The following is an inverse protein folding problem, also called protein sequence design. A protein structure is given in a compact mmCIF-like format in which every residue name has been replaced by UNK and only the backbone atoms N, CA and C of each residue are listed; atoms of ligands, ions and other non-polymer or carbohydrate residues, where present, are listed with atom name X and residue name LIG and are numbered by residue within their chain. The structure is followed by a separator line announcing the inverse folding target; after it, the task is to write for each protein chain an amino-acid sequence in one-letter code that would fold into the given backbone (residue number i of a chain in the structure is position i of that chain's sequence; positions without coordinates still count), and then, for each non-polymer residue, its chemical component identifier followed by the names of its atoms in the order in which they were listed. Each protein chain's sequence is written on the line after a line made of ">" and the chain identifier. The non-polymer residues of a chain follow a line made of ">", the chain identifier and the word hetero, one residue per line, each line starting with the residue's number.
data_IF_754222076815
#
_entry.id   IF_754222076815
#
_cell.length_a   1.000
_cell.length_b   1.000
_cell.length_c   1.000
_cell.angle_alpha   90.00
_cell.angle_beta   90.00
_cell.angle_gamma   90.00
#
_symmetry.space_group_name_H-M   'P 1'
#
loop_
_entity.id
_entity.type
_entity.pdbx_description
1 polymer ?
#
# COMPACT_ATOMS: atom_id res chain seq x y z
N UNK A 1 25.99 -12.06 -8.19
CA UNK A 1 25.71 -11.18 -9.20
C UNK A 1 26.11 -9.66 -9.16
N UNK A 2 26.62 -8.86 -10.54
CA UNK A 2 27.15 -7.45 -10.10
C UNK A 2 25.85 -6.92 -11.23
N UNK A 3 25.27 -5.39 -10.56
CA UNK A 3 24.23 -4.60 -11.03
C UNK A 3 25.21 -3.27 -11.58
N UNK A 4 25.88 -2.80 -10.66
CA UNK A 4 27.01 -2.13 -11.17
C UNK A 4 28.21 -1.76 -10.76
N UNK A 5 28.98 -1.06 -12.01
CA UNK A 5 30.68 -1.07 -11.75
C UNK A 5 31.36 -0.77 -10.91
N UNK A 6 30.51 -0.27 -10.09
CA UNK A 6 31.01 0.55 -8.39
C UNK A 6 31.17 -0.70 -7.23
N UNK A 7 30.27 -1.44 -7.69
CA UNK A 7 30.09 -2.62 -6.69
C UNK A 7 31.31 -3.34 -6.20
N UNK A 8 31.82 -3.13 -4.88
CA UNK A 8 32.76 -3.84 -4.42
C UNK A 8 32.30 -5.37 -3.34
N UNK A 9 30.72 -5.59 -3.03
CA UNK A 9 30.57 -7.04 -3.35
C UNK A 9 29.25 -7.22 -4.35
N UNK A 10 29.14 -8.44 -4.19
CA UNK A 10 28.41 -9.56 -4.99
C UNK A 10 27.61 -10.33 -3.89
N UNK A 11 26.41 -10.91 -4.66
CA UNK A 11 25.34 -11.48 -3.99
C UNK A 11 25.64 -13.60 -5.05
N UNK A 12 25.78 -13.91 -3.85
CA UNK A 12 26.62 -15.27 -4.26
C UNK A 12 24.68 -16.07 -4.51
N UNK A 13 25.25 -17.13 -5.08
CA UNK A 13 23.68 -18.33 -5.33
C UNK A 13 22.94 -18.58 -3.87
N UNK A 14 23.48 -18.64 -2.91
CA UNK A 14 23.19 -18.49 -1.49
C UNK A 14 22.33 -17.54 -1.06
N UNK A 15 22.34 -15.97 -1.75
CA UNK A 15 21.78 -14.99 -1.58
C UNK A 15 22.55 -13.92 -0.48
N UNK A 16 23.56 -14.50 -0.10
CA UNK A 16 24.38 -13.84 1.15
C UNK A 16 25.46 -12.89 0.13
N UNK A 17 25.92 -11.60 0.64
CA UNK A 17 26.52 -10.76 0.28
C UNK A 17 28.53 -11.31 0.28
N UNK A 18 29.13 -11.30 -0.83
CA UNK A 18 30.37 -11.56 -0.36
C UNK A 18 31.66 -10.56 -1.43
N UNK A 19 32.62 -10.23 -0.71
CA UNK A 19 33.64 -8.96 -0.97
C UNK A 19 34.06 -9.14 -2.70
N UNK A 20 34.07 -8.83 -3.26
CA UNK A 20 34.71 -8.59 -4.36
C UNK A 20 35.93 -8.51 -4.53
N UNK A 21 36.70 -7.76 -3.97
CA UNK A 21 37.94 -7.21 -3.29
C UNK A 21 38.60 -7.27 -2.03
N UNK A 22 39.52 -6.73 -1.68
CA UNK A 22 39.78 -6.37 -0.26
C UNK A 22 38.67 -4.77 0.01
N UNK A 23 38.39 -4.76 0.88
CA UNK A 23 37.78 -3.59 1.62
C UNK A 23 38.33 -3.22 3.22
N UNK A 24 39.46 -2.09 3.24
CA UNK A 24 39.65 -1.79 4.55
C UNK A 24 38.41 -1.37 5.35
N UNK A 25 38.99 -1.50 6.53
CA UNK A 25 38.28 -1.21 7.51
C UNK A 25 37.81 0.50 7.48
N UNK A 26 36.60 1.13 7.49
CA UNK A 26 36.03 2.22 7.41
C UNK A 26 35.22 2.78 5.88
N UNK A 27 36.41 1.69 4.73
CA UNK A 27 35.53 2.02 3.90
C UNK A 27 34.45 1.58 3.40
N UNK A 28 33.92 2.16 2.28
CA UNK A 28 32.50 2.00 1.85
C UNK A 28 32.40 0.36 1.66
N UNK A 29 31.14 0.22 1.84
CA UNK A 29 30.70 -1.17 1.16
C UNK A 29 29.67 -0.60 0.42
N UNK A 30 29.68 -0.50 -1.23
CA UNK A 30 29.49 -0.26 -2.26
C UNK A 30 28.08 -1.42 -2.83
N UNK A 31 27.47 -1.33 -2.89
CA UNK A 31 26.15 -2.08 -3.66
C UNK A 31 25.20 -1.59 -4.50
N UNK A 32 24.71 -1.73 -6.08
CA UNK A 32 24.06 -1.17 -6.61
C UNK A 32 24.43 0.09 -7.15
N UNK A 33 25.59 0.33 -6.61
CA UNK A 33 26.53 1.44 -7.15
C UNK A 33 26.49 2.67 -5.72
N UNK A 34 26.00 2.75 -4.82
CA UNK A 34 25.50 2.99 -3.94
C UNK A 34 25.94 2.68 -2.25
N UNK A 35 26.76 3.32 -1.58
CA UNK A 35 27.04 2.75 0.07
C UNK A 35 26.07 2.33 0.88
N UNK A 36 26.24 1.07 0.60
CA UNK A 36 25.29 0.72 1.68
C UNK A 36 25.27 0.26 3.24
N UNK A 37 26.61 0.70 3.88
CA UNK A 37 27.28 0.86 4.96
C UNK A 37 28.55 0.75 4.96
N UNK A 38 29.42 0.53 6.25
CA UNK A 38 31.22 1.01 5.97
C UNK A 38 31.49 -0.27 6.73
N UNK A 39 32.99 -0.64 6.42
CA UNK A 39 33.37 -2.61 7.14
C UNK A 39 33.84 -1.54 8.50
N UNK A 40 33.36 -2.35 9.58
CA UNK A 40 34.09 -2.36 10.56
C UNK A 40 35.37 -3.08 11.12
N UNK A 41 35.47 -3.84 10.36
CA UNK A 41 37.13 -4.63 9.98
C UNK A 41 37.81 -5.07 8.90
N UNK A 42 38.52 -5.15 8.54
CA UNK A 42 39.01 -5.59 7.39
C UNK A 42 38.28 -6.66 6.88
N UNK A 43 37.81 -6.35 5.42
CA UNK A 43 37.37 -7.88 4.41
C UNK A 43 38.24 -8.26 3.79
N UNK A 44 38.89 -9.31 3.71
CA UNK A 44 39.22 -10.01 2.81
C UNK A 44 38.22 -10.45 1.55
N UNK A 45 38.82 -10.77 0.04
CA UNK A 45 38.32 -11.06 -1.01
C UNK A 45 37.84 -12.08 -0.73
N UNK A 46 35.92 -12.37 -1.31
CA UNK A 46 35.58 -13.60 -1.07
C UNK A 46 34.75 -13.68 0.28
N UNK A 47 35.08 -13.02 1.05
CA UNK A 47 34.62 -13.05 2.60
C UNK A 47 33.60 -12.76 2.67
N UNK A 48 32.61 -13.54 3.45
CA UNK A 48 30.97 -13.01 3.91
C UNK A 48 30.78 -11.69 4.25
N UNK A 49 30.14 -10.66 3.67
CA UNK A 49 29.97 -9.25 4.32
C UNK A 49 28.52 -9.57 5.22
N UNK A 50 28.46 -9.18 6.50
CA UNK A 50 27.26 -9.43 7.11
C UNK A 50 27.25 -8.01 8.29
N UNK A 51 26.52 -8.39 8.81
CA UNK A 51 26.60 -7.03 10.40
C UNK A 51 27.60 -7.52 11.36
N UNK A 52 28.32 -8.47 11.12
CA UNK A 52 29.64 -8.66 11.90
C UNK A 52 30.87 -7.57 11.68
N UNK A 53 30.83 -7.28 10.52
CA UNK A 53 31.85 -6.90 9.92
C UNK A 53 31.64 -5.45 9.29
N UNK A 54 29.87 -5.48 9.42
CA UNK A 54 29.49 -4.07 8.37
C UNK A 54 28.80 -3.22 9.44
N UNK A 55 28.54 -2.01 9.55
CA UNK A 55 28.01 -0.77 10.24
C UNK A 55 27.35 0.14 9.09
N UNK A 56 25.90 0.36 9.80
CA UNK A 56 25.41 1.18 8.84
C UNK A 56 25.95 2.59 8.93
N UNK A 57 25.83 3.65 7.88
CA UNK A 57 26.31 4.97 7.81
C UNK A 57 25.41 5.86 8.36
N UNK A 58 24.41 5.69 8.72
CA UNK A 58 23.28 6.70 9.46
C UNK A 58 24.00 6.55 10.68
N UNK A 59 23.99 7.51 10.84
CA UNK A 59 24.28 8.12 12.41
C UNK A 59 24.28 9.49 12.92
N UNK A 60 23.38 9.56 14.08
CA UNK A 60 22.76 11.11 14.65
C UNK A 60 21.43 11.52 13.69
N UNK A 61 21.56 12.83 13.93
CA UNK A 61 20.82 13.43 13.19
C UNK A 61 20.82 13.98 11.55
N UNK A 62 20.57 13.17 10.81
CA UNK A 62 20.72 13.41 9.62
C UNK A 62 20.11 14.64 8.70
N UNK A 63 21.39 15.86 8.51
CA UNK A 63 20.91 16.84 7.69
C UNK A 63 20.84 16.35 6.64
N UNK A 64 19.81 16.40 5.69
CA UNK A 64 19.03 16.26 4.65
C UNK A 64 19.19 17.58 3.73
N UNK A 65 19.80 17.66 2.51
CA UNK A 65 19.76 18.35 1.52
C UNK A 65 18.89 17.96 0.24
N UNK A 66 17.98 18.90 0.01
CA UNK A 66 17.12 18.16 -1.34
C UNK A 66 17.64 18.96 -2.39
N UNK A 67 18.23 17.99 -3.22
CA UNK A 67 19.01 18.31 -4.42
C UNK A 67 18.07 17.72 -5.47
N UNK A 68 17.09 18.54 -5.99
CA UNK A 68 16.51 17.68 -6.92
C UNK A 68 16.96 17.61 -8.44
N UNK A 69 17.13 16.21 -9.17
CA UNK A 69 17.36 16.21 -10.50
C UNK A 69 16.10 15.68 -11.19
N UNK A 70 15.30 16.45 -11.85
CA UNK A 70 14.38 16.50 -12.66
C UNK A 70 14.55 16.24 -13.86
N UNK A 71 14.32 15.26 -14.59
CA UNK A 71 14.34 14.81 -16.02
C UNK A 71 12.97 14.90 -16.24
N UNK A 72 12.12 15.99 -17.29
CA UNK A 72 10.86 15.69 -17.72
C UNK A 72 10.62 14.86 -18.64
N UNK A 73 9.52 13.98 -18.08
CA UNK A 73 8.88 12.93 -18.62
C UNK A 73 7.81 13.38 -19.50
N UNK A 74 7.75 12.95 -21.14
CA UNK A 74 6.89 12.84 -22.06
C UNK A 74 5.99 11.99 -21.88
N UNK A 75 4.89 12.51 -21.42
CA UNK A 75 3.40 11.63 -21.49
C UNK A 75 3.23 11.15 -22.78
N UNK A 76 3.25 10.14 -23.06
CA UNK A 76 2.57 9.24 -24.22
C UNK A 76 1.73 8.69 -23.59
N UNK A 77 0.19 8.03 -23.78
CA UNK A 77 -1.26 7.66 -23.46
C UNK A 77 -1.31 6.76 -24.60
N UNK A 78 -0.60 5.52 -24.70
CA UNK A 78 -1.05 4.78 -25.83
C UNK A 78 -1.87 3.22 -25.35
N UNK A 79 -2.20 3.50 -24.29
CA UNK A 79 -2.69 1.93 -23.82
C UNK A 79 -4.05 1.99 -23.22
N UNK A 80 -4.44 1.38 -22.95
CA UNK A 80 -5.94 1.25 -22.36
C UNK A 80 -6.54 0.00 -21.08
N UNK A 81 -6.87 -0.04 -20.45
CA UNK A 81 -7.52 -1.56 -19.63
C UNK A 81 -9.05 -1.53 -19.57
N UNK A 82 -9.18 -2.43 -19.00
CA UNK A 82 -10.90 -2.81 -18.60
C UNK A 82 -11.01 -2.80 -17.01
N UNK A 83 -11.71 -1.74 -16.92
CA UNK A 83 -12.17 -1.02 -15.49
C UNK A 83 -13.33 -0.80 -15.47
N UNK A 84 -13.67 -0.29 -14.55
CA UNK A 84 -15.40 0.31 -13.50
C UNK A 84 -14.94 1.69 -13.37
N UNK A 85 -15.70 2.51 -14.30
CA UNK A 85 -16.12 3.82 -13.82
C UNK A 85 -16.76 3.96 -12.95
N UNK A 86 -16.55 4.78 -11.95
CA UNK A 86 -17.45 5.36 -10.67
C UNK A 86 -17.81 7.02 -11.28
N UNK A 87 -19.00 6.91 -10.86
CA UNK A 87 -20.11 8.57 -10.81
C UNK A 87 -19.15 9.25 -10.22
N UNK A 88 -17.97 9.43 -9.66
CA UNK A 88 -17.12 10.51 -9.12
C UNK A 88 -16.26 10.75 -10.27
N UNK A 89 -16.41 9.80 -11.11
CA UNK A 89 -15.34 10.18 -12.41
C UNK A 89 -14.21 8.73 -12.06
N UNK A 90 -13.79 8.37 -10.79
CA UNK A 90 -12.81 8.03 -10.44
C UNK A 90 -13.23 6.18 -10.65
N UNK A 91 -11.58 5.53 -11.17
CA UNK A 91 -11.32 4.13 -11.90
C UNK A 91 -10.89 3.22 -10.84
N UNK A 92 -11.56 2.17 -10.62
CA UNK A 92 -11.15 0.81 -10.19
C UNK A 92 -11.30 -0.12 -10.85
N UNK A 93 -10.05 -0.76 -11.21
CA UNK A 93 -9.88 -2.38 -11.39
C UNK A 93 -10.36 -3.65 -10.81
N UNK A 94 -11.31 -3.17 -9.38
CA UNK A 94 -11.96 -4.54 -9.10
C UNK A 94 -13.36 -3.41 -8.82
N UNK A 95 -14.39 -4.67 -8.40
CA UNK A 95 -15.63 -4.47 -8.06
C UNK A 95 -16.45 -5.21 -6.85
N UNK A 96 -15.37 -4.86 -6.07
CA UNK A 96 -15.57 -5.70 -4.98
C UNK A 96 -16.67 -5.21 -4.22
N UNK A 97 -17.27 -6.27 -3.64
CA UNK A 97 -18.22 -5.72 -2.18
C UNK A 97 -17.57 -5.73 -0.52
N UNK A 98 -17.42 -4.28 -0.11
CA UNK A 98 -16.71 -3.64 0.74
C UNK A 98 -17.48 -3.90 2.29
N UNK A 99 -16.96 -4.60 3.31
CA UNK A 99 -17.67 -4.47 4.91
C UNK A 99 -16.72 -4.08 5.44
N UNK A 100 -17.10 -2.72 5.90
CA UNK A 100 -15.81 -1.85 6.54
C UNK A 100 -16.53 -1.50 7.91
N UNK A 101 -15.97 -2.41 9.04
CA UNK A 101 -16.42 -2.14 10.45
C UNK A 101 -15.86 -1.45 11.01
N UNK A 102 -16.66 -0.05 11.47
CA UNK A 102 -16.52 0.89 13.08
C UNK A 102 -15.13 0.91 13.64
N UNK A 103 -15.75 -0.46 14.57
CA UNK A 103 -14.90 -0.94 15.74
C UNK A 103 -14.51 -2.57 15.72
N UNK A 104 -13.28 -3.14 16.35
CA UNK A 104 -13.17 -4.66 16.05
C UNK A 104 -14.26 -5.31 16.88
N UNK A 105 -15.39 -4.90 17.41
CA UNK A 105 -16.25 -5.73 17.82
C UNK A 105 -16.90 -6.19 16.89
N UNK A 106 -17.08 -5.96 15.63
CA UNK A 106 -17.84 -6.21 14.97
C UNK A 106 -17.06 -7.13 13.78
N UNK A 107 -16.06 -7.48 14.12
CA UNK A 107 -14.77 -7.86 12.97
C UNK A 107 -15.79 -9.31 12.40
N UNK A 108 -16.16 -9.87 13.56
CA UNK A 108 -17.02 -11.51 12.98
C UNK A 108 -18.27 -11.09 12.45
N UNK A 109 -19.13 -10.27 12.44
CA UNK A 109 -20.15 -9.54 11.90
C UNK A 109 -20.16 -9.33 10.17
N UNK A 110 -18.84 -8.28 10.38
CA UNK A 110 -18.25 -7.99 9.42
C UNK A 110 -17.95 -9.42 8.14
N UNK A 111 -17.25 -10.33 8.86
CA UNK A 111 -16.33 -10.94 8.02
C UNK A 111 -17.59 -12.28 7.29
N UNK A 112 -18.76 -12.78 8.10
CA UNK A 112 -19.58 -13.37 8.18
C UNK A 112 -20.33 -12.46 6.78
N UNK A 113 -20.71 -11.55 6.80
CA UNK A 113 -21.63 -10.96 5.91
C UNK A 113 -21.05 -10.83 4.38
N UNK A 114 -19.42 -10.25 4.62
CA UNK A 114 -18.38 -10.54 3.51
C UNK A 114 -18.40 -11.58 2.59
N UNK A 115 -18.32 -12.92 3.55
CA UNK A 115 -17.86 -14.05 3.07
C UNK A 115 -19.21 -14.43 2.26
N UNK A 116 -20.09 -14.25 2.78
CA UNK A 116 -21.64 -14.72 1.79
C UNK A 116 -22.15 -14.03 0.57
N UNK A 117 -21.48 -13.17 0.62
CA UNK A 117 -21.68 -12.41 -0.93
C UNK A 117 -20.03 -12.43 -1.86
N UNK A 118 -19.10 -12.79 -1.30
CA UNK A 118 -18.20 -13.19 -2.05
C UNK A 118 -17.28 -12.11 -1.90
N UNK A 119 -17.20 -11.08 -1.28
CA UNK A 119 -16.85 -9.81 -0.49
C UNK A 119 -15.43 -9.95 0.29
N UNK A 120 -15.20 -8.40 0.70
CA UNK A 120 -13.98 -8.24 1.46
C UNK A 120 -14.34 -7.73 3.15
N UNK A 121 -14.14 -8.39 4.13
CA UNK A 121 -13.94 -7.54 5.48
C UNK A 121 -12.37 -6.71 5.69
N UNK A 122 -12.80 -5.18 5.90
CA UNK A 122 -11.60 -4.27 6.15
C UNK A 122 -11.38 -4.40 7.62
N UNK A 123 -11.10 -5.52 8.30
CA UNK A 123 -11.41 -5.71 9.83
C UNK A 123 -9.86 -4.81 10.28
N UNK A 124 -10.46 -4.40 11.46
CA UNK A 124 -9.22 -4.04 12.33
C UNK A 124 -9.68 -4.14 13.97
N UNK A 125 -8.32 -4.14 14.54
CA UNK A 125 -8.53 -4.34 15.91
C UNK A 125 -8.56 -3.48 17.03
N UNK A 126 -8.97 -2.06 16.62
CA UNK A 126 -9.04 -0.83 17.31
C UNK A 126 -10.90 -1.36 17.56
N UNK A 127 -10.03 -0.83 19.31
CA UNK A 127 -11.51 -0.68 19.53
C UNK A 127 -12.20 0.74 20.28
N UNK A 128 -13.28 0.77 21.42
CA UNK A 128 -13.46 2.21 22.16
C UNK A 128 -12.20 2.29 23.15
N UNK A 129 -10.96 1.91 23.19
CA UNK A 129 -9.65 2.40 24.13
C UNK A 129 -9.29 3.62 22.62
N UNK A 130 -9.19 3.43 21.84
CA UNK A 130 -8.62 4.32 20.83
C UNK A 130 -8.50 5.47 21.25
N UNK A 131 -8.13 6.84 21.51
CA UNK A 131 -8.13 7.88 22.15
C UNK A 131 -7.51 8.68 20.89
N UNK A 132 -7.81 10.00 20.82
CA UNK A 132 -7.03 11.22 20.31
C UNK A 132 -6.61 11.25 18.29
N UNK A 133 -5.26 11.52 18.54
CA UNK A 133 -4.94 11.28 17.30
C UNK A 133 -4.81 10.01 16.31
N UNK A 134 -4.89 8.61 17.36
CA UNK A 134 -4.65 7.73 16.14
C UNK A 134 -6.26 7.27 16.25
N UNK A 135 -7.26 7.67 17.29
CA UNK A 135 -8.52 7.37 16.68
C UNK A 135 -8.99 8.04 15.26
N UNK A 136 -8.77 9.29 15.71
CA UNK A 136 -9.18 10.31 14.06
C UNK A 136 -8.30 10.16 13.07
N UNK A 137 -6.92 9.21 13.10
CA UNK A 137 -6.40 8.61 11.72
C UNK A 137 -7.20 7.57 11.44
N UNK A 138 -7.77 6.72 12.39
CA UNK A 138 -8.27 5.31 11.91
C UNK A 138 -9.29 5.64 11.58
N UNK A 139 -10.39 6.64 11.91
CA UNK A 139 -11.68 7.15 11.36
C UNK A 139 -11.71 7.70 9.35
N UNK A 140 -10.28 8.14 9.26
CA UNK A 140 -9.69 9.16 8.12
C UNK A 140 -9.41 7.73 7.21
N UNK A 141 -9.07 6.69 7.97
CA UNK A 141 -8.41 5.57 6.78
C UNK A 141 -9.50 4.89 6.62
N UNK A 142 -10.07 4.67 7.04
CA UNK A 142 -11.56 3.86 7.41
C UNK A 142 -12.48 5.00 6.30
N UNK A 143 -12.49 6.09 6.32
CA UNK A 143 -13.12 7.15 5.44
C UNK A 143 -12.56 6.74 3.75
N UNK A 144 -11.45 6.52 3.84
CA UNK A 144 -10.97 6.80 2.69
C UNK A 144 -10.89 5.55 1.70
N UNK A 145 -11.13 4.46 2.46
CA UNK A 145 -11.28 3.14 2.41
C UNK A 145 -12.79 3.06 2.05
N UNK A 146 -13.72 3.40 2.30
CA UNK A 146 -15.10 3.75 1.87
C UNK A 146 -15.40 4.58 0.52
N UNK A 147 -14.13 5.43 -0.03
CA UNK A 147 -14.13 6.39 -1.40
C UNK A 147 -13.68 5.58 -2.28
N UNK A 148 -12.55 3.94 -1.91
CA UNK A 148 -11.86 3.42 -2.57
C UNK A 148 -12.69 3.27 -3.69
N UNK A 149 -11.96 3.54 -5.25
CA UNK A 149 -12.61 3.06 -6.51
C UNK A 149 -12.88 1.66 -6.54
N UNK A 150 -12.16 0.87 -6.30
CA UNK A 150 -12.31 -0.58 -5.99
C UNK A 150 -13.23 -1.74 -5.41
N UNK A 151 -14.20 -0.32 -4.57
CA UNK A 151 -14.98 -0.87 -3.93
C UNK A 151 -16.42 -0.61 -5.07
N UNK A 152 -17.32 -1.59 -5.40
CA UNK A 152 -18.74 -1.58 -6.30
C UNK A 152 -19.42 -1.35 -5.17
N UNK A 153 -19.64 -1.59 -4.21
CA UNK A 153 -20.53 -0.97 -2.98
C UNK A 153 -19.83 -1.35 -1.80
N UNK A 154 -20.17 -0.44 -0.76
CA UNK A 154 -19.35 -0.51 0.91
C UNK A 154 -20.70 -0.82 1.85
N UNK A 155 -20.66 -1.83 2.65
CA UNK A 155 -21.27 -1.81 3.86
C UNK A 155 -20.49 -1.51 5.04
N UNK A 156 -20.71 0.14 5.99
CA UNK A 156 -20.10 0.53 6.90
C UNK A 156 -21.09 -0.45 8.41
N UNK A 157 -20.42 -1.11 8.98
CA UNK A 157 -20.66 -1.66 9.96
C UNK A 157 -20.56 -0.99 11.22
N UNK A 158 -21.66 -0.27 12.03
CA UNK A 158 -21.03 -0.13 13.70
C UNK A 158 -21.83 -1.01 14.59
N UNK A 159 -21.08 -0.92 15.89
CA UNK A 159 -22.41 -1.87 17.03
C UNK A 159 -23.10 -0.91 17.60
N UNK A 160 -22.54 0.63 17.79
CA UNK A 160 -23.84 1.48 18.43
C UNK A 160 -23.29 2.56 19.76
N UNK A 161 -22.02 1.54 20.49
CA UNK A 161 -21.25 2.07 21.50
C UNK A 161 -20.01 2.61 21.47
N UNK A 162 -19.23 2.23 19.98
CA UNK A 162 -18.24 2.40 19.48
C UNK A 162 -18.19 3.89 19.57
N UNK A 163 -16.39 4.75 19.91
CA UNK A 163 -16.18 5.88 19.81
C UNK A 163 -15.92 6.69 18.10
N UNK A 164 -16.13 6.22 17.56
CA UNK A 164 -16.31 6.01 16.32
C UNK A 164 -17.85 5.86 15.55
N UNK A 165 -18.77 6.59 16.25
CA UNK A 165 -19.94 6.65 16.08
C UNK A 165 -20.55 6.53 14.97
N UNK A 166 -21.42 5.98 14.31
CA UNK A 166 -21.63 6.44 12.92
C UNK A 166 -22.13 7.32 12.74
N UNK A 167 -22.77 8.32 13.20
CA UNK A 167 -23.06 10.03 13.13
C UNK A 167 -21.90 10.74 12.89
N UNK A 168 -20.74 10.10 13.93
CA UNK A 168 -19.20 11.03 13.19
C UNK A 168 -18.90 10.55 12.14
N UNK A 169 -18.64 9.23 12.19
CA UNK A 169 -18.22 8.77 10.49
C UNK A 169 -19.18 9.26 9.11
N UNK A 170 -20.30 9.51 9.58
CA UNK A 170 -20.91 9.74 8.32
C UNK A 170 -20.47 10.98 8.18
N UNK A 171 -20.56 12.08 9.19
CA UNK A 171 -19.90 13.91 9.00
C UNK A 171 -18.37 13.59 8.35
N UNK A 172 -17.95 12.71 9.20
CA UNK A 172 -16.14 12.61 8.18
C UNK A 172 -16.10 12.03 6.89
N UNK A 173 -17.08 11.30 6.18
CA UNK A 173 -17.45 11.22 4.94
C UNK A 173 -18.38 12.38 4.14
N UNK A 174 -18.64 13.12 4.61
CA UNK A 174 -19.48 13.88 4.21
C UNK A 174 -20.26 13.65 3.16
N UNK A 175 -20.27 14.21 2.22
CA UNK A 175 -21.34 13.96 0.67
C UNK A 175 -20.89 12.51 0.31
N UNK A 176 -21.59 11.23 0.38
CA UNK A 176 -21.58 10.02 -0.65
C UNK A 176 -22.92 9.55 -1.27
N UNK A 177 -23.50 10.98 -1.76
CA UNK A 177 -24.38 10.60 -3.21
C UNK A 177 -23.89 10.01 -4.08
N UNK A 178 -22.83 9.88 -4.65
CA UNK A 178 -22.02 9.28 -5.58
C UNK A 178 -21.52 7.91 -5.60
N UNK A 179 -21.58 7.98 -3.96
CA UNK A 179 -21.06 6.25 -3.93
C UNK A 179 -22.21 5.62 -3.51
N UNK A 180 -21.81 3.95 -3.46
CA UNK A 180 -22.31 2.95 -3.53
C UNK A 180 -22.46 2.58 -1.77
N UNK A 181 -22.88 3.33 -1.59
CA UNK A 181 -22.57 2.77 0.49
C UNK A 181 -24.03 2.67 1.04
N UNK A 182 -24.24 1.50 2.07
CA UNK A 182 -24.82 1.50 3.44
C UNK A 182 -24.24 1.78 4.49
N UNK A 183 -25.26 1.62 5.41
CA UNK A 183 -24.75 1.91 6.92
C UNK A 183 -25.68 0.58 7.72
N UNK A 184 -24.91 -0.14 8.65
CA UNK A 184 -25.52 -0.26 9.85
C UNK A 184 -25.11 -0.89 11.31
N UNK A 185 -26.06 -0.20 11.92
CA UNK A 185 -25.65 -0.24 13.81
C UNK A 185 -26.44 -1.56 14.00
N UNK A 186 -25.26 -2.43 14.51
CA UNK A 186 -25.72 -3.81 15.34
C UNK A 186 -27.01 -3.31 16.24
N UNK A 187 -26.68 -2.72 17.15
CA UNK A 187 -27.26 -2.72 18.42
C UNK A 187 -29.11 -2.06 18.02
N UNK A 188 -29.17 -1.46 16.54
CA UNK A 188 -30.46 -0.79 16.27
C UNK A 188 -31.18 -1.61 15.44
N UNK A 189 -30.86 -2.88 15.54
CA UNK A 189 -31.80 -3.79 14.71
C UNK A 189 -31.84 -4.87 15.50
N UNK A 190 -33.03 -5.49 15.39
CA UNK A 190 -33.15 -6.69 15.84
C UNK A 190 -32.63 -8.13 15.66
N UNK A 191 -31.88 -8.25 14.29
CA UNK A 191 -31.28 -9.10 13.03
C UNK A 191 -30.39 -8.41 12.44
N UNK A 192 -29.15 -8.62 13.01
CA UNK A 192 -28.37 -7.61 12.14
C UNK A 192 -27.62 -8.36 11.28
N UNK A 193 -28.05 -10.01 11.26
CA UNK A 193 -27.69 -10.79 10.03
C UNK A 193 -28.57 -10.23 8.61
N UNK A 194 -29.81 -10.40 9.31
CA UNK A 194 -30.75 -10.57 8.01
C UNK A 194 -30.80 -8.81 7.26
N UNK A 195 -30.12 -7.87 8.26
CA UNK A 195 -30.57 -6.64 7.75
C UNK A 195 -29.41 -6.27 6.91
N UNK A 196 -27.95 -6.69 7.30
CA UNK A 196 -26.93 -6.60 6.88
C UNK A 196 -26.78 -7.42 5.24
N UNK A 197 -27.93 -8.68 5.42
CA UNK A 197 -27.72 -9.41 3.97
C UNK A 197 -28.81 -8.59 2.89
N UNK A 198 -29.47 -7.89 4.07
CA UNK A 198 -30.82 -7.15 3.17
C UNK A 198 -30.00 -6.08 1.90
N UNK A 199 -29.36 -5.22 2.65
CA UNK A 199 -27.92 -4.25 2.52
C UNK A 199 -27.29 -4.91 1.46
N UNK A 200 -26.52 -5.46 1.54
CA UNK A 200 -25.45 -6.03 0.90
C UNK A 200 -25.74 -6.64 -0.75
N UNK A 201 -27.68 -7.42 -0.41
CA UNK A 201 -28.29 -7.44 -1.82
C UNK A 201 -28.45 -5.92 -2.38
N UNK A 202 -28.83 -5.25 -1.92
CA UNK A 202 -29.16 -3.58 -2.78
C UNK A 202 -27.23 -3.23 -3.40
N UNK A 203 -26.48 -3.05 -2.82
CA UNK A 203 -25.42 -2.73 -3.05
C UNK A 203 -24.78 -3.60 -4.35
N UNK A 204 -25.00 -4.57 -4.04
CA UNK A 204 -25.10 -5.66 -5.16
C UNK A 204 -25.57 -5.26 -6.55
N UNK A 205 -27.15 -5.06 -6.21
CA UNK A 205 -28.16 -4.60 -7.45
C UNK A 205 -27.30 -3.74 -8.44
N UNK A 206 -27.33 -2.49 -7.29
CA UNK A 206 -26.45 -1.00 -7.75
C UNK A 206 -25.33 -1.12 -8.22
N UNK A 207 -24.33 -1.94 -7.95
CA UNK A 207 -22.68 -1.82 -8.42
C UNK A 207 -22.63 -2.21 -10.06
N UNK A 208 -21.81 -1.27 -10.70
CA UNK A 208 -21.68 -1.87 -12.29
C UNK A 208 -21.27 -2.47 -12.52
N UNK A 209 -21.91 -3.76 -13.28
CA UNK A 209 -21.96 -5.32 -13.76
C UNK A 209 -20.87 -5.34 -15.05
N UNK A 210 -20.19 -4.11 -15.62
CA UNK A 210 -19.71 -3.94 -16.84
C UNK A 210 -18.27 -3.31 -16.78
N UNK A 211 -17.37 -3.74 -17.41
CA UNK A 211 -15.86 -3.02 -17.47
C UNK A 211 -16.10 -2.48 -18.73
N UNK A 212 -15.31 -0.90 -18.63
CA UNK A 212 -15.46 -0.36 -19.50
C UNK A 212 -13.94 -0.13 -20.24
N UNK A 213 -13.58 0.62 -21.23
CA UNK A 213 -12.05 0.76 -21.47
C UNK A 213 -12.02 2.01 -21.19
N UNK A 214 -10.52 2.20 -20.56
CA UNK A 214 -9.86 3.11 -19.57
C UNK A 214 -8.69 3.31 -20.33
N UNK A 215 -8.06 4.83 -20.48
CA UNK A 215 -6.99 5.14 -20.54
C UNK A 215 -5.85 4.82 -19.78
N UNK A 216 -5.04 4.13 -19.54
CA UNK A 216 -3.66 3.82 -18.49
C UNK A 216 -3.46 4.97 -18.03
N UNK A 217 -3.53 6.14 -18.51
CA UNK A 217 -3.35 7.65 -17.76
C UNK A 217 -4.33 7.73 -16.07
N UNK A 218 -5.17 6.89 -16.51
CA UNK A 218 -6.03 7.10 -15.22
C UNK A 218 -5.55 5.61 -14.00
N UNK A 219 -4.59 5.35 -13.98
CA UNK A 219 -4.89 4.04 -13.45
C UNK A 219 -3.16 4.23 -11.94
N UNK A 220 -3.85 4.05 -11.38
CA UNK A 220 -3.09 4.29 -9.65
C UNK A 220 -2.48 2.91 -9.32
N UNK A 221 -1.00 3.26 -8.95
CA UNK A 221 -0.84 1.57 -8.41
C UNK A 221 0.32 1.95 -7.27
N UNK A 222 0.14 1.50 -6.38
CA UNK A 222 0.72 0.98 -4.90
C UNK A 222 2.19 0.18 -5.01
N UNK A 223 3.15 1.16 -4.62
CA UNK A 223 4.59 0.40 -5.04
C UNK A 223 5.21 -0.44 -3.37
N UNK A 224 5.19 -1.50 -3.31
CA UNK A 224 5.72 -2.19 -1.86
C UNK A 224 6.73 -2.91 -1.95
N UNK A 225 8.19 -3.02 -1.61
CA UNK A 225 9.08 -4.11 -1.11
C UNK A 225 8.13 -5.07 0.13
N UNK A 226 8.87 -6.20 -0.40
CA UNK A 226 8.28 -7.44 0.36
C UNK A 226 8.83 -8.01 1.56
N UNK A 227 10.19 -8.64 1.08
CA UNK A 227 10.97 -8.87 2.01
C UNK A 227 12.15 -9.02 2.27
N UNK A 228 12.63 -7.86 1.59
CA UNK A 228 14.13 -7.14 1.70
C UNK A 228 15.25 -8.25 1.88
N UNK A 229 15.06 -8.97 0.67
CA UNK A 229 16.26 -10.05 0.41
C UNK A 229 17.05 -9.70 -0.73
N UNK A 230 18.35 -10.15 -0.93
CA UNK A 230 19.03 -9.82 -1.63
C UNK A 230 18.96 -10.05 -3.00
N UNK A 231 17.96 -11.27 -3.66
CA UNK A 231 17.32 -11.63 -4.82
C UNK A 231 16.19 -10.20 -5.47
N UNK A 232 15.67 -9.24 -4.42
CA UNK A 232 14.48 -8.85 -4.54
C UNK A 232 15.05 -7.26 -5.13
N UNK A 233 16.36 -6.91 -4.50
CA UNK A 233 16.93 -5.86 -5.37
C UNK A 233 17.80 -6.30 -6.41
N UNK A 234 18.06 -6.65 -6.81
CA UNK A 234 18.49 -7.87 -8.25
C UNK A 234 17.91 -7.88 -9.62
N UNK A 235 16.61 -8.07 -9.13
CA UNK A 235 15.40 -8.55 -9.73
C UNK A 235 13.73 -7.77 -9.92
N UNK A 236 13.10 -7.96 -8.67
CA UNK A 236 11.76 -7.49 -8.34
C UNK A 236 12.09 -5.77 -8.23
N UNK A 237 12.86 -5.21 -7.48
CA UNK A 237 12.67 -3.60 -7.46
C UNK A 237 12.89 -3.00 -8.66
N UNK A 238 14.29 -3.89 -9.84
CA UNK A 238 14.22 -3.11 -10.46
C UNK A 238 13.44 -3.15 -11.64
N UNK A 239 12.36 -4.57 -12.23
CA UNK A 239 11.50 -4.31 -12.72
C UNK A 239 10.50 -3.61 -12.13
N UNK A 240 10.17 -3.47 -11.00
CA UNK A 240 9.10 -2.47 -10.39
C UNK A 240 9.33 -1.29 -10.47
N UNK A 241 10.68 -0.33 -10.93
CA UNK A 241 11.40 0.19 -10.86
C UNK A 241 10.40 0.89 -12.58
N UNK A 242 11.54 -0.02 -13.29
CA UNK A 242 10.92 0.03 -15.01
C UNK A 242 9.38 0.02 -14.99
N UNK A 243 8.37 -1.11 -14.24
CA UNK A 243 6.84 -0.37 -14.63
C UNK A 243 6.82 0.72 -13.99
N UNK A 244 7.18 1.16 -12.88
CA UNK A 244 6.48 2.89 -12.48
C UNK A 244 7.21 3.83 -13.59
N UNK A 245 8.46 3.57 -14.41
CA UNK A 245 8.67 4.31 -15.47
C UNK A 245 7.90 4.28 -16.52
N UNK A 246 7.30 3.08 -16.77
CA UNK A 246 6.60 2.95 -18.29
C UNK A 246 4.98 3.55 -17.85
N UNK A 247 4.67 3.51 -16.36
CA UNK A 247 3.40 3.83 -16.09
C UNK A 247 3.56 5.62 -16.00
N UNK A 248 4.02 6.25 -15.60
CA UNK A 248 4.29 7.81 -15.73
C UNK A 248 4.84 7.79 -16.99
N UNK A 249 5.15 7.70 -17.64
CA UNK A 249 5.56 7.37 -19.41
C UNK A 249 3.97 7.28 -19.89
N UNK A 250 2.88 6.72 -19.45
CA UNK A 250 1.26 6.87 -19.74
C UNK A 250 0.75 7.69 -19.31
N UNK A 251 1.17 8.44 -17.91
CA UNK A 251 0.44 9.38 -17.31
C UNK A 251 -0.47 8.91 -16.52
N UNK A 252 -0.07 7.56 -15.79
CA UNK A 252 -0.50 6.98 -15.02
C UNK A 252 0.25 7.32 -13.24
N UNK A 253 -0.21 6.99 -12.50
CA UNK A 253 0.58 7.49 -10.52
C UNK A 253 0.87 6.16 -10.43
N UNK A 254 2.23 6.20 -9.85
CA UNK A 254 2.64 5.41 -8.50
C UNK A 254 3.07 5.72 -7.70
N UNK A 255 2.34 5.22 -6.63
CA UNK A 255 2.67 5.52 -4.87
C UNK A 255 4.15 5.07 -4.62
N UNK A 256 5.19 5.31 -3.98
CA UNK A 256 5.76 4.98 -2.84
C UNK A 256 5.59 4.79 -1.72
N UNK A 257 5.61 3.37 -1.65
CA UNK A 257 5.06 3.73 0.52
C UNK A 257 6.23 3.23 1.39
N UNK A 258 7.30 2.87 1.25
CA UNK A 258 8.49 2.76 1.90
C UNK A 258 9.39 3.82 2.06
N UNK A 259 8.93 5.28 2.66
CA UNK A 259 9.93 6.34 1.91
C UNK A 259 10.85 6.55 2.95
N UNK A 260 11.01 5.49 4.14
CA UNK A 260 12.83 5.79 4.94
C UNK A 260 13.96 5.03 3.86
N UNK A 261 13.27 4.23 2.82
CA UNK A 261 14.08 3.81 1.89
C UNK A 261 14.96 4.48 0.84
N UNK A 262 14.07 6.01 0.54
CA UNK A 262 14.79 6.50 -0.13
C UNK A 262 15.54 7.63 -0.45
N UNK A 263 15.93 7.79 1.04
CA UNK A 263 16.39 8.29 2.10
C UNK A 263 17.90 8.38 1.91
N UNK A 264 18.44 7.49 1.11
CA UNK A 264 20.04 6.91 0.81
C UNK A 264 20.64 7.79 -0.19
#
# INVERSE_FOLDING_TARGET
>A
MIIHPKDNVEVGEDGHKYARCPIAQGDDIVKYGMPIGHATAPIAQGEHVHCNNVATNLKGELEYEYHPDFTPVEVHCTRTFQGYRRKDGQVGVRNDLWVIPTVGCVNALARQLAAEVGGVALCHPYGCSQLGRDHEMTADLLASLVRHPNAGGVLVLGLGCENNTMESFRRRLGDVSDLNVRFLVAQDVQDEVAEGRRLLAELQAERPTRRTEIPVSQLRVGLKCGGSDGFSGLTANPLVGRFSDWLVAQGGTTVLTEVPEYVL
#
